data_IF_535519155872
#
_entry.id   IF_535519155872
#
_cell.length_a   1.000
_cell.length_b   1.000
_cell.length_c   1.000
_cell.angle_alpha   90.00
_cell.angle_beta   90.00
_cell.angle_gamma   90.00
#
_symmetry.space_group_name_H-M   'P 1'
#
loop_
_entity.id
_entity.type
_entity.pdbx_description
1 polymer ?
#
# COMPACT_ATOMS: atom_id res chain seq x y z
N UNK A 1 -15.19 -5.40 -29.41
CA UNK A 1 -14.58 -6.22 -29.47
C UNK A 1 -12.94 -7.00 -29.31
N UNK A 2 -12.08 -6.30 -29.78
CA UNK A 2 -10.99 -5.98 -29.70
C UNK A 2 -10.76 -5.09 -28.08
N UNK A 3 -11.17 -4.21 -27.79
CA UNK A 3 -10.47 -3.02 -26.21
C UNK A 3 -11.65 -4.27 -25.28
N UNK A 4 -12.60 -5.00 -25.11
CA UNK A 4 -13.33 -5.22 -24.42
C UNK A 4 -12.17 -6.72 -24.27
N UNK A 5 -11.69 -7.30 -25.02
CA UNK A 5 -10.74 -8.64 -24.78
C UNK A 5 -9.16 -7.88 -23.91
N UNK A 6 -8.86 -6.87 -24.68
CA UNK A 6 -7.84 -6.38 -23.56
C UNK A 6 -8.24 -6.18 -22.23
N UNK A 7 -9.22 -5.35 -21.94
CA UNK A 7 -9.71 -4.87 -20.74
C UNK A 7 -10.41 -5.79 -19.44
N UNK A 8 -10.54 -6.99 -20.30
CA UNK A 8 -10.38 -8.54 -19.33
C UNK A 8 -9.46 -9.13 -19.39
N UNK A 9 -8.58 -9.16 -19.74
CA UNK A 9 -7.37 -9.88 -19.93
C UNK A 9 -6.03 -8.68 -18.75
N UNK A 10 -6.45 -7.61 -18.51
CA UNK A 10 -6.04 -6.41 -17.85
C UNK A 10 -6.66 -6.77 -16.26
N UNK A 11 -8.06 -7.20 -16.35
CA UNK A 11 -8.71 -7.37 -15.36
C UNK A 11 -8.30 -8.44 -14.34
N UNK A 12 -7.78 -9.77 -15.77
CA UNK A 12 -7.30 -10.83 -14.74
C UNK A 12 -5.91 -10.72 -14.34
N UNK A 13 -5.04 -10.31 -15.47
CA UNK A 13 -4.01 -9.82 -14.25
C UNK A 13 -3.54 -9.06 -13.10
N UNK A 14 -4.75 -8.27 -13.01
CA UNK A 14 -4.82 -7.34 -12.13
C UNK A 14 -4.95 -8.18 -10.66
N UNK A 15 -6.08 -9.01 -10.76
CA UNK A 15 -6.46 -10.19 -10.09
C UNK A 15 -5.75 -11.37 -9.70
N UNK A 16 -4.77 -11.83 -10.58
CA UNK A 16 -3.97 -12.75 -10.31
C UNK A 16 -2.11 -11.71 -9.63
N UNK A 17 -2.32 -10.84 -9.77
CA UNK A 17 -0.94 -9.87 -8.79
C UNK A 17 -1.74 -9.94 -7.29
N UNK A 18 -3.11 -9.48 -7.28
CA UNK A 18 -3.18 -9.10 -6.02
C UNK A 18 -3.41 -10.36 -4.94
N UNK A 19 -4.32 -11.25 -5.75
CA UNK A 19 -3.94 -12.41 -5.18
C UNK A 19 -2.95 -13.39 -5.03
N UNK A 20 -1.85 -12.81 -5.36
CA UNK A 20 -0.49 -13.23 -5.15
C UNK A 20 0.41 -13.18 -3.89
N UNK A 21 -0.25 -11.85 -3.49
CA UNK A 21 0.32 -11.38 -2.25
C UNK A 21 0.26 -11.77 -1.20
N UNK A 22 0.82 -12.29 -0.43
CA UNK A 22 1.22 -12.76 1.26
C UNK A 22 0.27 -11.71 1.75
N UNK A 23 -0.44 -12.56 3.19
CA UNK A 23 -0.91 -11.60 4.38
C UNK A 23 -0.25 -11.70 5.54
N UNK A 24 -0.70 -10.53 6.45
CA UNK A 24 0.57 -10.80 7.53
C UNK A 24 -0.44 -9.57 8.50
N UNK A 25 0.37 -9.30 9.67
CA UNK A 25 -0.44 -9.09 10.76
C UNK A 25 0.76 -7.76 11.04
N UNK A 26 -0.17 -6.46 11.08
CA UNK A 26 0.86 -5.63 11.72
C UNK A 26 0.17 -5.42 13.19
N UNK A 27 1.51 -5.08 14.32
CA UNK A 27 0.71 -4.67 15.51
C UNK A 27 1.08 -3.35 16.09
N UNK A 28 0.55 -2.27 15.94
CA UNK A 28 1.13 -0.89 16.33
C UNK A 28 1.16 -0.47 17.65
N UNK A 29 2.22 0.42 18.17
CA UNK A 29 2.21 0.85 19.33
C UNK A 29 1.29 1.60 20.13
N UNK A 30 0.06 1.80 19.62
CA UNK A 30 -0.85 2.20 19.62
C UNK A 30 -1.59 0.92 20.09
N UNK A 31 -1.45 0.08 20.25
CA UNK A 31 -2.25 -1.42 20.46
C UNK A 31 -3.31 -1.72 19.53
N UNK A 32 -3.67 -1.04 18.25
CA UNK A 32 -4.37 -1.52 17.19
C UNK A 32 -3.52 -2.75 16.47
N UNK A 33 -4.39 -3.29 15.94
CA UNK A 33 -3.72 -4.84 14.96
C UNK A 33 -4.57 -4.15 13.20
N UNK A 34 -3.67 -4.53 12.23
CA UNK A 34 -3.83 -4.42 11.10
C UNK A 34 -3.43 -5.31 10.18
N UNK A 35 -4.24 -6.14 9.38
CA UNK A 35 -3.88 -7.38 8.83
C UNK A 35 -3.72 -6.67 7.16
N UNK A 36 -2.58 -7.18 6.86
CA UNK A 36 -2.62 -6.32 5.34
C UNK A 36 -1.84 -7.13 4.25
N UNK A 37 -1.90 -7.29 2.96
CA UNK A 37 -1.52 -7.56 1.64
C UNK A 37 0.41 -7.16 1.64
N UNK A 38 1.04 -7.65 1.56
CA UNK A 38 2.39 -7.75 1.37
C UNK A 38 2.84 -7.53 0.09
N UNK A 39 2.93 -6.37 -0.38
CA UNK A 39 3.60 -6.12 -1.43
C UNK A 39 4.87 -5.78 -1.86
N UNK A 40 5.85 -7.04 -2.43
CA UNK A 40 7.38 -7.43 -2.54
C UNK A 40 7.53 -6.77 -3.86
N UNK A 41 6.98 -8.13 -4.55
CA UNK A 41 7.56 -7.89 -5.98
C UNK A 41 7.84 -6.70 -6.98
N UNK A 42 8.05 -6.36 -7.52
CA UNK A 42 8.19 -4.57 -8.27
C UNK A 42 6.53 -4.87 -9.11
N UNK A 43 5.93 -6.21 -9.53
CA UNK A 43 4.82 -6.19 -9.77
C UNK A 43 3.40 -5.55 -9.25
N UNK A 44 3.70 -6.10 -8.34
CA UNK A 44 2.70 -6.48 -6.96
C UNK A 44 2.86 -4.47 -6.38
N UNK A 45 4.42 -4.14 -6.20
CA UNK A 45 4.37 -2.55 -5.80
C UNK A 45 3.51 -1.75 -6.93
N UNK A 46 4.22 -1.82 -7.73
CA UNK A 46 2.92 -1.12 -9.25
C UNK A 46 1.93 -1.39 -9.28
N UNK A 47 1.42 -2.27 -9.03
CA UNK A 47 -0.49 -2.41 -8.86
C UNK A 47 -0.33 -2.22 -7.46
N UNK A 48 -0.11 -1.90 -6.75
CA UNK A 48 -0.75 -1.21 -5.34
C UNK A 48 -2.30 -1.44 -4.86
N UNK A 49 -2.75 -0.58 -4.66
CA UNK A 49 -4.29 -0.62 -4.20
C UNK A 49 -5.08 -0.25 -5.29
N UNK A 50 -4.28 -0.37 -6.46
CA UNK A 50 -5.01 1.04 -7.98
C UNK A 50 -6.03 -0.25 -8.42
N UNK A 51 -7.18 0.55 -8.59
CA UNK A 51 -8.82 -0.06 -9.63
C UNK A 51 -9.26 -1.25 -8.40
N UNK A 52 -8.72 -0.92 -6.97
CA UNK A 52 -9.62 -1.82 -5.91
C UNK A 52 -10.65 -0.51 -5.80
N UNK A 53 -11.80 -1.03 -5.75
CA UNK A 53 -13.11 -0.07 -5.57
C UNK A 53 -13.58 -0.73 -3.54
N UNK A 54 -12.62 -1.62 -3.05
CA UNK A 54 -12.83 -1.74 -1.81
C UNK A 54 -11.27 -2.45 -1.14
N UNK A 55 -10.83 -1.24 -0.24
CA UNK A 55 -9.65 -1.92 0.31
C UNK A 55 -10.39 -2.66 1.84
N UNK A 56 -10.56 -3.68 1.30
CA UNK A 56 -10.79 -5.01 2.53
C UNK A 56 -9.73 -5.19 3.36
N UNK A 57 -8.30 -4.85 3.33
CA UNK A 57 -7.14 -5.04 3.88
C UNK A 57 -6.04 -3.49 3.66
N UNK A 58 -5.47 -3.09 4.53
CA UNK A 58 -4.21 -2.24 4.17
C UNK A 58 -3.11 -3.12 3.25
N UNK A 59 -2.29 -2.53 2.68
CA UNK A 59 -1.10 -2.84 1.80
C UNK A 59 -0.05 -2.11 2.49
N UNK A 60 1.02 -3.59 2.66
CA UNK A 60 2.72 -3.25 2.97
C UNK A 60 3.25 -3.40 2.27
N UNK A 61 3.89 -2.52 1.62
CA UNK A 61 4.81 -2.11 0.37
C UNK A 61 6.22 -2.61 1.12
N UNK A 62 7.18 -3.23 0.83
CA UNK A 62 8.66 -3.99 1.37
C UNK A 62 9.32 -3.65 0.24
N UNK A 63 10.52 -2.66 0.66
CA UNK A 63 11.60 -2.49 0.02
C UNK A 63 12.87 -2.71 0.95
N UNK A 64 13.74 -4.00 0.36
CA UNK A 64 14.83 -4.44 1.01
C UNK A 64 16.22 -3.60 0.90
N UNK A 65 15.77 -2.38 -0.14
CA UNK A 65 16.85 -1.40 0.24
C UNK A 65 16.11 0.44 0.75
N UNK A 66 16.34 0.70 1.64
CA UNK A 66 16.12 2.10 1.84
C UNK A 66 15.69 3.22 0.65
N UNK A 67 14.64 3.51 0.11
CA UNK A 67 14.55 4.19 -0.49
C UNK A 67 13.81 5.92 -0.91
N UNK A 68 13.21 6.33 -1.84
CA UNK A 68 12.98 7.58 -1.66
C UNK A 68 11.11 7.40 -2.99
N UNK A 69 11.10 6.63 -2.97
CA UNK A 69 10.47 6.00 -4.23
C UNK A 69 9.01 7.02 -4.28
N UNK A 70 8.57 7.79 -5.52
CA UNK A 70 7.08 8.48 -4.91
C UNK A 70 5.95 7.08 -4.88
N UNK A 71 4.92 7.72 -4.24
CA UNK A 71 3.43 6.71 -4.92
C UNK A 71 2.90 7.86 -5.68
N UNK A 72 1.66 7.12 -5.85
CA UNK A 72 1.04 8.33 -7.42
C UNK A 72 -0.68 7.88 -6.69
N UNK A 73 -1.51 8.68 -6.50
CA UNK A 73 -3.60 8.15 -5.71
C UNK A 73 -3.81 8.45 -7.51
N UNK A 74 -3.37 8.51 -8.68
CA UNK A 74 -3.99 8.68 -10.21
C UNK A 74 -5.10 7.47 -10.59
N UNK A 75 -4.73 6.20 -10.42
CA UNK A 75 -5.75 5.51 -10.36
C UNK A 75 -5.97 4.80 -9.44
N UNK A 76 -6.10 5.25 -8.32
CA UNK A 76 -6.78 5.10 -7.02
C UNK A 76 -7.94 5.25 -6.65
N UNK A 77 -8.78 4.73 -6.70
CA UNK A 77 -10.54 4.72 -6.61
C UNK A 77 -10.82 5.46 -5.31
N UNK A 78 -10.16 5.37 -4.07
CA UNK A 78 -10.60 5.71 -2.37
C UNK A 78 -9.77 6.71 -2.29
N UNK A 79 -10.05 7.09 -0.90
CA UNK A 79 -8.77 8.19 -0.26
C UNK A 79 -8.32 7.37 0.63
N UNK A 80 -7.08 7.54 0.57
CA UNK A 80 -5.82 6.44 1.48
C UNK A 80 -5.43 7.36 2.45
N UNK A 81 -5.42 6.69 3.66
CA UNK A 81 -4.18 6.81 4.58
C UNK A 81 -2.54 6.56 4.32
N UNK A 82 -2.04 6.85 4.44
CA UNK A 82 -0.54 6.56 3.44
C UNK A 82 0.98 7.02 4.77
N UNK A 83 1.41 5.78 5.59
CA UNK A 83 2.15 5.86 6.32
C UNK A 83 4.09 5.25 5.82
N UNK A 84 4.74 6.20 6.10
CA UNK A 84 5.97 6.00 5.63
C UNK A 84 6.68 5.02 6.98
N UNK A 85 7.71 3.88 7.12
CA UNK A 85 8.31 3.50 7.93
C UNK A 85 9.63 3.10 7.49
N UNK A 86 10.93 3.30 8.25
CA UNK A 86 12.19 2.65 8.68
C UNK A 86 11.87 1.38 8.45
N UNK A 87 13.38 0.65 8.42
CA UNK A 87 13.53 -0.49 8.18
C UNK A 87 13.21 -1.33 9.76
N UNK A 88 12.84 -0.48 11.05
CA UNK A 88 12.98 -1.03 12.19
C UNK A 88 10.94 -1.10 12.28
N UNK A 89 10.17 -0.21 11.17
CA UNK A 89 9.14 -0.10 11.74
C UNK A 89 8.52 1.42 12.17
N UNK A 90 9.64 2.20 12.57
CA UNK A 90 9.56 3.71 13.27
C UNK A 90 8.49 4.17 12.29
N UNK A 91 7.52 4.97 12.75
CA UNK A 91 7.02 6.23 12.01
C UNK A 91 7.69 6.97 11.70
N UNK A 92 8.20 7.35 10.47
CA UNK A 92 8.90 8.72 9.69
C UNK A 92 7.71 9.67 9.08
N UNK A 93 6.66 9.12 8.48
CA UNK A 93 5.66 10.51 7.82
C UNK A 93 4.65 9.37 7.83
N UNK A 94 3.18 10.37 8.02
CA UNK A 94 1.72 10.02 8.13
C UNK A 94 1.12 11.08 7.04
N UNK A 95 0.48 10.64 5.88
CA UNK A 95 -0.57 11.85 5.37
C UNK A 95 -2.17 10.76 4.90
N UNK A 96 -3.38 11.88 4.85
CA UNK A 96 -4.41 11.30 3.85
C UNK A 96 -4.34 11.62 2.97
N UNK A 97 -4.48 11.27 1.78
CA UNK A 97 -4.85 11.48 0.33
C UNK A 97 -5.88 11.36 -0.38
N UNK A 98 -5.98 12.28 -1.30
CA UNK A 98 -7.44 12.09 -2.13
C UNK A 98 -7.16 11.02 -3.32
N UNK A 99 -8.06 10.33 -3.69
CA UNK A 99 -8.78 9.71 -4.74
C UNK A 99 -8.08 10.51 -6.03
N UNK A 100 -7.49 9.75 -6.76
CA UNK A 100 -7.41 10.19 -8.13
C UNK A 100 -6.49 11.86 -8.03
N UNK A 101 -5.38 11.83 -7.26
CA UNK A 101 -4.78 13.08 -7.02
C UNK A 101 -3.39 13.02 -7.94
N UNK A 102 -3.62 14.12 -8.24
CA UNK A 102 -2.03 14.26 -9.57
C UNK A 102 -0.91 14.35 -9.03
N UNK A 103 -0.89 15.01 -7.53
CA UNK A 103 0.22 14.98 -6.86
C UNK A 103 0.89 13.88 -6.05
N UNK A 104 2.14 14.06 -6.57
CA UNK A 104 2.66 12.67 -5.85
C UNK A 104 2.88 12.56 -4.46
N UNK A 105 2.86 11.63 -3.94
CA UNK A 105 3.33 11.43 -2.57
C UNK A 105 4.66 11.10 -2.34
N UNK A 106 5.48 11.90 -1.43
CA UNK A 106 6.70 12.01 -1.24
C UNK A 106 6.98 11.62 0.59
N UNK A 107 7.91 10.93 0.71
CA UNK A 107 8.43 10.89 1.94
C UNK A 107 10.35 12.00 2.06
N UNK A 108 10.26 12.97 2.65
CA UNK A 108 11.43 12.93 2.57
C UNK A 108 12.86 12.26 3.64
N UNK A 109 12.52 11.36 4.44
CA UNK A 109 13.38 10.43 4.61
C UNK A 109 13.38 8.83 3.93
N UNK A 110 14.41 8.36 3.85
CA UNK A 110 14.69 7.02 3.22
C UNK A 110 13.58 5.88 4.22
N UNK A 111 12.72 5.36 3.28
CA UNK A 111 11.95 4.41 4.29
C UNK A 111 12.51 3.18 3.39
N UNK A 112 11.80 2.16 4.31
CA UNK A 112 11.77 0.24 3.78
C UNK A 112 10.43 -0.17 3.98
N UNK A 113 9.17 0.48 4.18
CA UNK A 113 8.15 0.46 4.43
C UNK A 113 7.18 1.02 4.27
N UNK A 114 5.67 0.51 3.44
CA UNK A 114 4.71 1.60 3.28
C UNK A 114 3.68 1.18 3.78
N UNK A 115 2.62 1.60 4.34
CA UNK A 115 1.21 0.91 4.75
C UNK A 115 0.48 2.18 4.09
N UNK A 116 -0.33 1.34 3.13
CA UNK A 116 -1.88 2.08 2.86
C UNK A 116 -2.80 1.13 2.68
N UNK A 117 -3.27 2.21 4.11
CA UNK A 117 -5.26 1.94 4.14
C UNK A 117 -6.13 2.81 3.18
N UNK A 118 -7.50 2.29 3.44
CA UNK A 118 -8.47 3.66 3.02
C UNK A 118 -8.53 4.95 4.73
N UNK A 119 -8.98 6.11 4.06
CA UNK A 119 -8.62 6.96 4.85
C UNK A 119 -9.08 6.95 5.86
N UNK A 120 -8.89 6.98 7.05
CA UNK A 120 -9.07 7.11 8.70
C UNK A 120 -8.67 5.76 9.20
N UNK A 121 -8.77 4.76 8.78
CA UNK A 121 -8.14 3.78 8.95
C UNK A 121 -6.65 2.56 9.26
N UNK A 122 -5.65 3.97 8.71
CA UNK A 122 -4.07 3.27 9.33
C UNK A 122 -4.31 4.00 10.94
N UNK A 123 -3.84 2.66 11.98
CA UNK A 123 -3.50 3.11 13.20
C UNK A 123 -2.18 4.15 13.00
N UNK A 124 -2.08 5.39 13.78
CA UNK A 124 -0.94 6.08 14.38
C UNK A 124 0.09 4.85 15.35
N UNK A 125 1.12 5.47 15.09
CA UNK A 125 2.78 5.15 15.91
C UNK A 125 3.42 3.70 15.13
N UNK A 126 4.32 3.23 15.42
CA UNK A 126 5.45 2.33 15.27
C UNK A 126 4.77 0.86 14.68
N UNK A 127 5.16 0.32 14.30
CA UNK A 127 4.68 -1.09 13.88
C UNK A 127 5.57 -1.98 13.81
N UNK A 128 5.40 -3.63 14.34
CA UNK A 128 5.88 -4.62 14.23
C UNK A 128 5.10 -5.72 13.72
N UNK A 129 5.60 -6.22 13.09
CA UNK A 129 5.23 -7.87 12.80
C UNK A 129 4.34 -8.89 13.43
N UNK A 130 3.18 -8.97 13.78
CA UNK A 130 2.77 -10.24 14.99
C UNK A 130 3.18 -11.30 15.24
N UNK A 131 4.05 -11.72 13.94
CA UNK A 131 4.45 -13.01 14.18
C UNK A 131 5.43 -13.15 13.53
N UNK A 132 6.48 -12.83 14.23
CA UNK A 132 8.34 -12.46 13.95
C UNK A 132 9.29 -13.73 15.08
#
# INVERSE_FOLDING_TARGET
MLEEWRDAMLSVCNRFVTESCNVTDLQFSSGHTLEVRVAVTLAQKMHGLAASTIVDMGMLFVYDTPTFAPFTMEETLVDLDIGHYDSAGCLLQFGSYLAGSSEPVTCPYAFSYVVETEAGALPQGDFRFAYA
#
